data_IF_832726595840
#
_entry.id   IF_832726595840
#
_cell.length_a   1.000
_cell.length_b   1.000
_cell.length_c   1.000
_cell.angle_alpha   90.00
_cell.angle_beta   90.00
_cell.angle_gamma   90.00
#
_symmetry.space_group_name_H-M   'P 1'
#
loop_
_entity.id
_entity.type
_entity.pdbx_description
1 polymer ?
#
# COMPACT_ATOMS: atom_id res chain seq x y z
N UNK A 1 -11.53 20.52 -6.77
CA UNK A 1 -10.04 20.31 -7.69
C UNK A 1 -10.23 18.80 -6.89
N UNK A 2 -9.35 18.00 -8.47
CA UNK A 2 -9.11 16.12 -8.17
C UNK A 2 -7.62 15.62 -7.83
N UNK A 3 -7.74 15.57 -7.10
CA UNK A 3 -6.03 15.05 -6.89
C UNK A 3 -6.09 13.56 -6.81
N UNK A 4 -5.39 12.93 -7.41
CA UNK A 4 -4.97 11.21 -7.94
C UNK A 4 -3.75 10.37 -7.11
N UNK A 5 -3.70 10.07 -6.68
CA UNK A 5 -2.21 8.87 -6.46
C UNK A 5 -2.86 7.56 -6.87
N UNK A 6 -1.90 7.04 -7.65
CA UNK A 6 -2.02 5.46 -8.18
C UNK A 6 -1.30 4.91 -7.98
N UNK A 7 -1.43 3.77 -6.59
CA UNK A 7 -0.25 3.43 -6.27
C UNK A 7 -0.55 1.68 -6.37
N UNK A 8 0.78 1.34 -6.78
CA UNK A 8 1.51 0.08 -6.86
C UNK A 8 1.59 -1.01 -5.39
N UNK A 9 1.15 -1.71 -4.64
CA UNK A 9 1.72 -2.18 -3.40
C UNK A 9 2.42 -3.32 -3.90
N UNK A 10 2.96 -3.96 -3.34
CA UNK A 10 4.02 -5.00 -3.36
C UNK A 10 4.90 -4.93 -4.16
N UNK A 11 5.42 -3.87 -4.48
CA UNK A 11 6.79 -3.42 -5.24
C UNK A 11 7.60 -4.36 -4.59
N UNK A 12 8.86 -4.64 -5.42
CA UNK A 12 9.67 -5.76 -4.76
C UNK A 12 9.13 -6.99 -4.04
N UNK A 13 8.36 -7.35 -4.23
CA UNK A 13 7.85 -8.89 -4.10
C UNK A 13 7.88 -10.11 -4.82
N UNK A 14 8.06 -9.24 -6.15
CA UNK A 14 8.69 -10.39 -7.81
C UNK A 14 9.18 -9.94 -8.85
N UNK A 15 9.97 -10.46 -9.23
CA UNK A 15 9.92 -9.74 -10.68
C UNK A 15 8.96 -9.58 -11.46
N UNK A 16 7.78 -10.22 -11.60
CA UNK A 16 6.65 -10.26 -12.27
C UNK A 16 5.75 -8.82 -11.91
N UNK A 17 5.67 -8.61 -10.20
CA UNK A 17 5.15 -7.15 -9.69
C UNK A 17 5.81 -6.52 -10.83
N UNK A 18 7.46 -6.39 -10.13
CA UNK A 18 8.28 -4.97 -10.81
C UNK A 18 7.99 -4.76 -12.27
N UNK A 19 8.19 -6.10 -12.75
CA UNK A 19 7.88 -5.13 -14.21
C UNK A 19 6.59 -4.50 -14.39
N UNK A 20 5.69 -5.00 -13.94
CA UNK A 20 4.38 -4.38 -14.33
C UNK A 20 4.57 -3.33 -13.36
N UNK A 21 4.47 -2.46 -12.46
CA UNK A 21 4.77 -1.52 -11.91
C UNK A 21 5.96 -0.75 -12.84
N UNK A 22 6.68 -0.56 -13.90
CA UNK A 22 8.04 -0.53 -14.33
C UNK A 22 7.18 -0.54 -15.92
N UNK A 23 6.20 -0.81 -15.93
CA UNK A 23 5.32 -0.78 -17.18
C UNK A 23 4.61 0.26 -17.06
N UNK A 24 3.49 0.11 -16.18
CA UNK A 24 2.52 0.80 -15.45
C UNK A 24 2.56 2.24 -15.65
N UNK A 25 4.00 2.38 -14.99
CA UNK A 25 4.26 4.20 -14.81
C UNK A 25 4.97 4.54 -15.85
N UNK A 26 5.11 3.66 -16.80
CA UNK A 26 5.88 4.05 -18.00
C UNK A 26 4.97 4.69 -18.78
N UNK A 27 4.19 3.32 -18.97
CA UNK A 27 2.93 3.49 -20.31
C UNK A 27 1.57 3.43 -20.11
N UNK A 28 1.46 3.62 -18.40
CA UNK A 28 -0.16 4.22 -17.93
C UNK A 28 0.12 5.28 -16.98
N UNK A 29 -1.25 4.62 -15.84
CA UNK A 29 -1.43 5.41 -15.23
C UNK A 29 -0.66 5.79 -13.43
N UNK A 30 0.35 4.55 -13.52
CA UNK A 30 1.11 4.57 -11.90
C UNK A 30 2.02 5.64 -11.76
N UNK A 31 1.45 6.25 -10.62
CA UNK A 31 2.52 7.49 -10.27
C UNK A 31 3.05 7.17 -9.05
N UNK A 32 2.65 6.15 -7.87
CA UNK A 32 3.28 5.58 -6.79
C UNK A 32 3.58 4.10 -6.40
N UNK A 33 4.28 3.55 -6.10
CA UNK A 33 4.15 2.44 -5.39
C UNK A 33 5.10 2.38 -4.56
N UNK A 34 4.57 1.18 -3.30
CA UNK A 34 4.97 0.99 -1.99
C UNK A 34 5.93 -0.52 -2.00
N UNK A 35 6.88 -0.17 -1.63
CA UNK A 35 8.03 -0.84 -1.73
C UNK A 35 8.19 -2.12 -0.42
N UNK A 36 8.58 -3.02 -0.46
CA UNK A 36 8.44 -4.22 0.35
C UNK A 36 9.82 -4.25 0.45
N UNK A 37 10.62 -3.80 1.51
CA UNK A 37 12.21 -3.78 1.82
C UNK A 37 13.20 -5.01 1.93
N UNK A 38 12.48 -6.35 2.35
CA UNK A 38 12.80 -7.51 2.49
C UNK A 38 12.24 -8.46 1.62
N UNK A 39 11.58 -8.35 0.86
CA UNK A 39 11.03 -9.03 -0.52
C UNK A 39 12.00 -9.39 -1.77
N UNK A 40 11.69 -10.63 -1.50
CA UNK A 40 12.80 -11.29 -2.66
C UNK A 40 13.49 -10.46 -4.10
N UNK A 41 12.63 -9.44 -4.69
CA UNK A 41 12.73 -8.69 -5.45
C UNK A 41 13.07 -7.56 -5.00
N UNK A 42 13.49 -6.92 -3.67
CA UNK A 42 13.50 -5.64 -3.11
C UNK A 42 14.58 -4.49 -4.13
N UNK A 43 15.45 -5.83 -4.35
CA UNK A 43 16.76 -5.15 -4.71
C UNK A 43 16.67 -4.35 -6.26
N UNK A 44 16.11 -5.64 -7.52
CA UNK A 44 15.89 -5.60 -8.56
C UNK A 44 14.71 -3.94 -8.64
N UNK A 45 13.56 -3.96 -7.13
CA UNK A 45 12.57 -2.84 -7.33
C UNK A 45 13.59 -1.47 -7.08
N UNK A 46 14.67 -1.66 -6.35
CA UNK A 46 15.22 -0.59 -6.31
C UNK A 46 16.12 -0.17 -6.81
N UNK A 47 16.31 -0.89 -7.98
CA UNK A 47 17.46 -0.67 -9.15
C UNK A 47 16.49 -0.16 -10.65
N UNK A 48 15.17 -0.35 -10.81
CA UNK A 48 13.87 0.13 -11.17
C UNK A 48 13.61 1.78 -11.09
N UNK A 49 13.08 1.63 -9.41
CA UNK A 49 12.96 2.99 -9.38
C UNK A 49 14.01 4.13 -9.70
N UNK A 50 15.53 3.58 -9.48
CA UNK A 50 16.53 4.73 -9.02
C UNK A 50 16.41 5.45 -11.42
N UNK A 51 15.92 4.29 -12.19
CA UNK A 51 15.51 4.49 -13.07
C UNK A 51 14.49 5.26 -13.99
N UNK A 52 13.17 5.50 -12.85
CA UNK A 52 12.27 6.09 -12.99
C UNK A 52 11.68 7.00 -11.91
N UNK A 53 12.47 8.30 -12.40
CA UNK A 53 13.01 9.19 -10.83
C UNK A 53 11.76 9.89 -10.61
N UNK A 54 10.65 9.57 -11.50
CA UNK A 54 9.19 10.55 -11.62
C UNK A 54 8.28 9.35 -10.48
N UNK A 55 8.62 8.25 -10.56
CA UNK A 55 7.67 7.12 -10.01
C UNK A 55 8.48 7.55 -8.87
N UNK A 56 7.28 7.62 -8.13
CA UNK A 56 7.13 7.88 -5.94
C UNK A 56 7.29 7.13 -5.33
N UNK A 57 7.73 6.27 -4.53
CA UNK A 57 8.11 5.20 -3.82
C UNK A 57 8.25 5.47 -2.66
N UNK A 58 6.97 4.49 -1.70
CA UNK A 58 7.13 4.43 -0.49
C UNK A 58 7.17 3.36 0.24
N UNK A 59 7.20 3.31 1.53
CA UNK A 59 7.27 2.49 2.69
C UNK A 59 6.10 1.21 2.73
N UNK A 60 6.29 0.09 2.07
CA UNK A 60 5.52 -0.82 2.51
C UNK A 60 5.58 -2.02 3.68
N UNK A 61 5.07 -1.45 4.81
CA UNK A 61 5.63 -2.19 6.33
C UNK A 61 4.73 -3.87 5.41
N UNK A 62 5.95 -4.47 6.18
CA UNK A 62 5.28 -5.74 6.09
C UNK A 62 5.62 -6.15 7.65
N UNK A 63 4.26 -6.74 8.68
CA UNK A 63 4.23 -7.40 9.67
C UNK A 63 3.61 -8.58 9.53
N UNK A 64 2.67 -9.35 8.35
CA UNK A 64 2.10 -10.44 8.70
C UNK A 64 2.61 -10.66 7.11
N UNK A 65 2.59 -12.75 7.13
CA UNK A 65 2.47 -13.32 5.84
C UNK A 65 3.79 -12.95 4.83
N UNK A 66 5.08 -12.38 5.37
CA UNK A 66 5.85 -12.16 4.00
C UNK A 66 7.19 -12.09 5.43
N UNK A 67 8.37 -12.14 4.63
CA UNK A 67 10.07 -11.77 4.55
C UNK A 67 10.05 -10.61 6.11
N UNK A 68 10.69 -10.84 7.42
CA UNK A 68 11.13 -9.46 8.43
C UNK A 68 12.49 -8.96 7.90
N UNK A 69 12.48 -7.87 8.56
CA UNK A 69 13.44 -7.55 8.00
C UNK A 69 14.96 -8.08 9.05
N UNK A 70 14.45 -8.07 10.38
CA UNK A 70 15.02 -8.42 11.59
C UNK A 70 15.17 -10.28 11.41
N UNK A 71 16.55 -10.74 11.82
CA UNK A 71 16.29 -12.15 11.94
C UNK A 71 15.15 -12.29 12.48
N UNK A 72 14.51 -13.75 12.11
CA UNK A 72 13.50 -14.62 12.59
C UNK A 72 13.88 -14.71 14.35
N UNK A 73 15.07 -15.26 14.48
CA UNK A 73 15.23 -15.69 15.86
C UNK A 73 15.56 -14.03 16.87
N UNK A 74 15.66 -13.10 16.00
CA UNK A 74 15.45 -11.64 17.25
C UNK A 74 13.29 -11.67 17.56
N UNK A 75 12.77 -11.98 16.34
CA UNK A 75 11.06 -12.08 16.31
C UNK A 75 10.37 -13.19 16.96
N UNK A 76 10.56 -14.00 18.05
CA UNK A 76 9.62 -14.92 18.52
C UNK A 76 8.38 -15.14 18.56
N UNK A 77 8.03 -13.69 18.78
CA UNK A 77 6.65 -13.48 19.13
C UNK A 77 6.12 -13.41 17.88
N UNK A 78 7.13 -12.89 17.05
CA UNK A 78 6.32 -12.50 15.43
C UNK A 78 6.59 -13.65 14.02
N UNK A 79 7.56 -14.34 14.39
CA UNK A 79 7.58 -14.87 13.11
C UNK A 79 7.03 -16.31 13.18
N UNK A 80 6.73 -17.06 12.24
CA UNK A 80 6.54 -18.66 12.00
C UNK A 80 7.68 -19.38 12.26
N UNK A 81 7.66 -20.89 12.17
CA UNK A 81 8.84 -21.89 12.25
C UNK A 81 9.13 -22.02 10.74
N UNK A 82 8.71 -21.33 9.51
CA UNK A 82 9.39 -20.84 8.61
C UNK A 82 10.50 -19.52 8.44
N UNK A 83 10.24 -18.76 9.46
CA UNK A 83 11.07 -17.32 9.63
C UNK A 83 10.41 -16.33 8.66
N UNK A 84 9.20 -16.67 8.47
CA UNK A 84 8.24 -15.59 8.07
C UNK A 84 7.23 -14.83 8.97
N UNK A 85 6.94 -13.82 8.88
CA UNK A 85 5.97 -13.05 9.96
C UNK A 85 5.00 -13.83 9.38
N UNK A 86 4.52 -13.99 10.91
CA UNK A 86 2.99 -14.44 11.02
C UNK A 86 1.33 -14.15 10.37
N UNK A 87 1.14 -15.50 9.84
CA UNK A 87 -0.37 -15.65 9.21
C UNK A 87 -1.34 -15.02 10.08
N UNK A 88 -1.85 -14.98 11.64
CA UNK A 88 -2.95 -15.42 12.17
C UNK A 88 -3.05 -13.56 12.88
N UNK A 89 -3.46 -12.64 11.94
CA UNK A 89 -3.74 -11.23 12.56
C UNK A 89 -4.36 -10.99 13.72
N UNK A 90 -5.32 -11.93 13.92
CA UNK A 90 -6.40 -11.83 14.63
C UNK A 90 -5.73 -12.02 16.70
N UNK A 91 -5.14 -13.22 15.89
CA UNK A 91 -4.25 -14.07 17.04
C UNK A 91 -3.04 -12.92 17.93
N UNK A 92 -2.80 -12.58 16.18
CA UNK A 92 -0.97 -11.73 16.94
C UNK A 92 -1.51 -10.36 17.48
N UNK A 93 -2.81 -9.81 16.81
CA UNK A 93 -3.58 -8.15 17.58
C UNK A 93 -3.34 -8.74 19.36
N UNK A 94 -4.36 -10.01 19.40
CA UNK A 94 -4.38 -10.29 20.86
C UNK A 94 -3.06 -10.45 21.50
N UNK A 95 -1.98 -10.96 20.87
CA UNK A 95 -0.81 -10.85 21.77
C UNK A 95 0.55 -9.55 21.81
N UNK A 96 -0.14 -8.75 20.60
CA UNK A 96 0.07 -7.09 20.82
C UNK A 96 -0.47 -6.46 21.78
N UNK A 97 -1.31 -6.86 22.15
CA UNK A 97 -2.19 -6.27 23.59
C UNK A 97 -1.67 -6.55 24.55
N UNK A 98 -1.56 -8.33 24.87
CA UNK A 98 -0.96 -9.22 26.08
C UNK A 98 0.39 -9.29 26.41
N UNK A 99 0.97 -8.71 25.37
CA UNK A 99 2.54 -8.98 25.74
C UNK A 99 3.43 -8.14 25.19
N UNK A 100 4.49 -7.88 26.48
CA UNK A 100 5.25 -6.51 26.46
C UNK A 100 6.48 -6.81 25.18
N UNK A 101 6.74 -8.14 25.12
CA UNK A 101 7.89 -8.81 24.38
C UNK A 101 7.63 -8.46 22.74
N UNK A 102 5.55 -8.91 22.21
CA UNK A 102 5.57 -8.86 21.12
C UNK A 102 5.69 -7.34 20.48
N UNK A 103 5.58 -6.75 21.25
CA UNK A 103 5.02 -5.08 21.13
C UNK A 103 6.94 -4.35 20.85
N UNK A 104 7.32 -4.78 21.54
CA UNK A 104 8.65 -4.20 21.70
C UNK A 104 9.88 -4.99 20.01
N UNK A 105 9.19 -6.14 19.98
CA UNK A 105 10.04 -7.11 18.76
C UNK A 105 9.65 -6.05 17.36
N UNK A 106 7.62 -5.66 18.14
CA UNK A 106 7.32 -4.95 16.70
C UNK A 106 7.93 -3.53 16.31
N UNK A 107 8.34 -3.11 17.36
CA UNK A 107 8.70 -1.73 17.11
C UNK A 107 10.37 -1.82 16.28
N UNK A 108 10.82 -2.65 17.15
CA UNK A 108 12.38 -3.39 16.20
C UNK A 108 11.79 -3.44 14.91
N UNK A 109 11.25 -4.25 14.43
CA UNK A 109 10.75 -4.66 13.24
C UNK A 109 10.74 -3.60 12.25
N UNK A 110 9.61 -2.70 12.63
CA UNK A 110 9.01 -1.65 11.94
C UNK A 110 10.24 -0.40 11.74
N UNK A 111 11.09 -0.47 12.98
CA UNK A 111 12.12 0.96 12.95
C UNK A 111 13.48 -0.14 11.67
N UNK A 112 13.25 -1.28 11.94
CA UNK A 112 14.47 -2.13 10.85
C UNK A 112 13.92 -2.09 9.82
N UNK A 113 12.67 -2.06 8.83
CA UNK A 113 12.02 -1.49 7.84
C UNK A 113 12.29 -0.54 7.16
N UNK A 114 12.61 0.70 8.06
CA UNK A 114 12.54 2.25 8.02
C UNK A 114 13.74 2.64 7.77
N UNK A 115 14.48 1.52 8.58
CA UNK A 115 16.47 1.97 8.32
C UNK A 115 16.66 1.49 6.94
N UNK A 116 16.12 0.16 6.77
CA UNK A 116 16.44 -0.79 5.40
C UNK A 116 15.90 0.24 4.32
N UNK A 117 14.64 0.67 4.39
CA UNK A 117 14.48 1.51 3.14
C UNK A 117 15.18 3.07 3.45
N UNK A 118 15.70 3.39 4.40
CA UNK A 118 16.67 4.63 4.16
C UNK A 118 17.99 4.14 3.43
N UNK A 119 18.21 3.15 3.43
CA UNK A 119 19.49 2.63 3.14
C UNK A 119 19.02 2.42 1.76
N UNK A 120 18.36 2.34 0.84
CA UNK A 120 18.48 2.23 -0.52
C UNK A 120 18.16 3.67 -0.90
N UNK A 121 18.56 4.74 -0.32
CA UNK A 121 19.07 6.14 -0.86
C UNK A 121 17.50 6.76 -1.54
N UNK A 122 16.32 5.67 -1.98
CA UNK A 122 15.52 6.76 -2.09
C UNK A 122 14.80 7.54 -1.31
N UNK A 123 13.84 8.60 -2.46
CA UNK A 123 12.96 9.35 -1.03
C UNK A 123 12.29 8.87 -0.55
N UNK A 124 11.42 9.11 1.04
CA UNK A 124 10.29 8.28 1.23
C UNK A 124 8.97 9.43 0.90
N UNK A 125 8.11 8.83 -0.24
CA UNK A 125 7.00 9.11 -0.45
C UNK A 125 5.66 9.37 0.54
N UNK A 126 5.81 7.98 0.96
CA UNK A 126 4.38 7.61 1.52
C UNK A 126 4.78 6.29 2.62
N UNK A 127 4.11 5.86 3.78
CA UNK A 127 3.96 4.31 4.28
C UNK A 127 2.78 4.15 3.97
N UNK A 128 2.63 2.91 3.81
CA UNK A 128 1.48 1.98 4.53
C UNK A 128 1.96 0.72 5.04
N UNK A 129 1.20 -0.44 4.50
CA UNK A 129 1.66 -1.93 5.15
C UNK A 129 0.59 -2.91 4.64
N UNK A 130 1.40 -3.87 4.38
CA UNK A 130 0.84 -5.25 3.57
C UNK A 130 -0.47 -5.53 4.49
N UNK A 131 -1.77 -5.87 3.48
CA UNK A 131 -2.81 -6.31 4.43
C UNK A 131 -3.56 -5.26 5.12
N UNK A 132 -3.00 -3.84 5.51
CA UNK A 132 -3.58 -2.38 5.60
C UNK A 132 -3.30 -2.57 7.56
N UNK A 133 -2.34 -3.95 7.49
CA UNK A 133 -2.49 -4.14 9.20
C UNK A 133 -1.98 -2.87 9.86
N UNK A 134 -1.32 -1.95 9.37
CA UNK A 134 -1.05 -0.74 9.89
C UNK A 134 -2.30 0.07 10.94
N UNK A 135 -3.35 -0.23 10.30
CA UNK A 135 -4.73 0.32 10.83
C UNK A 135 -4.94 -0.49 12.35
N UNK A 136 -4.55 -1.27 12.55
CA UNK A 136 -4.39 -1.92 14.28
C UNK A 136 -3.80 -1.06 15.35
N UNK A 137 -4.74 -0.71 15.93
CA UNK A 137 -4.32 0.30 17.32
C UNK A 137 -2.73 0.79 17.80
N UNK A 138 -2.45 -0.13 18.00
CA UNK A 138 -1.09 -0.44 18.71
C UNK A 138 -0.26 -0.54 17.72
N UNK A 139 -0.12 -1.09 16.50
CA UNK A 139 0.60 -1.02 15.54
C UNK A 139 0.38 0.60 14.54
N UNK A 140 -0.15 1.20 14.73
CA UNK A 140 -0.39 2.58 14.36
C UNK A 140 0.16 3.58 15.25
N UNK A 141 0.00 3.40 16.41
CA UNK A 141 1.20 3.94 17.47
C UNK A 141 2.67 3.82 17.12
N UNK A 142 2.97 2.61 16.86
CA UNK A 142 4.38 2.57 16.42
C UNK A 142 4.76 3.08 15.41
N UNK A 143 4.02 2.79 14.20
CA UNK A 143 4.44 3.58 12.91
C UNK A 143 4.63 5.03 12.97
N UNK A 144 3.17 5.72 13.74
CA UNK A 144 2.77 7.18 13.72
C UNK A 144 5.25 7.40 14.67
N UNK A 145 4.93 7.07 15.52
CA UNK A 145 5.81 7.44 16.34
C UNK A 145 7.15 7.20 15.53
N UNK A 146 7.68 5.99 15.28
CA UNK A 146 8.85 5.99 14.47
C UNK A 146 9.12 6.33 13.21
N UNK A 147 7.97 6.47 12.61
CA UNK A 147 8.00 7.48 10.94
C UNK A 147 8.40 8.78 11.16
N UNK A 148 7.72 9.04 12.37
CA UNK A 148 7.99 10.89 12.72
C UNK A 148 9.62 10.96 12.40
N UNK A 149 10.60 9.87 13.37
CA UNK A 149 11.72 9.84 13.07
C UNK A 149 12.67 9.86 11.79
N UNK A 150 11.99 9.16 10.95
CA UNK A 150 12.49 9.10 9.41
C UNK A 150 11.92 10.32 8.70
N UNK A 151 11.58 11.13 9.14
CA UNK A 151 10.62 12.24 8.33
C UNK A 151 9.56 11.77 7.48
N UNK A 152 8.76 10.61 7.98
CA UNK A 152 7.45 10.41 7.48
C UNK A 152 6.50 11.31 7.27
N UNK A 153 6.08 11.80 6.09
CA UNK A 153 5.01 13.37 5.73
C UNK A 153 3.62 12.68 5.00
N UNK A 154 3.60 11.27 4.86
CA UNK A 154 2.38 10.90 4.43
C UNK A 154 2.26 9.66 4.86
N UNK A 155 0.90 9.16 5.14
CA UNK A 155 0.12 8.10 5.46
C UNK A 155 -0.67 7.41 4.40
N UNK A 156 -1.41 6.07 4.15
CA UNK A 156 -2.40 5.67 3.60
C UNK A 156 -3.34 5.60 4.99
N UNK A 157 -4.58 5.65 4.54
CA UNK A 157 -5.62 5.84 5.56
C UNK A 157 -6.59 5.04 4.54
N UNK A 158 -7.03 3.28 5.08
CA UNK A 158 -8.00 2.84 3.78
C UNK A 158 -9.71 3.34 4.46
N UNK A 159 -9.64 4.35 3.66
CA UNK A 159 -11.52 4.60 3.96
C UNK A 159 -11.99 4.66 2.68
N UNK A 160 -13.19 3.36 1.98
CA UNK A 160 -13.17 3.32 0.96
C UNK A 160 -15.06 4.07 1.06
N UNK A 161 -14.91 5.16 0.07
CA UNK A 161 -16.46 5.47 0.05
C UNK A 161 -17.15 4.73 -1.00
N UNK A 162 -18.32 4.33 -0.17
CA UNK A 162 -19.49 3.31 -0.79
C UNK A 162 -20.37 3.92 -2.15
N UNK A 163 -20.77 5.35 -1.57
CA UNK A 163 -21.62 5.63 -3.07
C UNK A 163 -20.12 5.84 -4.25
N UNK A 164 -19.06 5.61 -4.49
CA UNK A 164 -17.71 5.72 -5.42
C UNK A 164 -18.23 4.69 -6.00
N UNK A 165 -18.02 3.31 -5.07
CA UNK A 165 -18.33 2.23 -5.47
C UNK A 165 -19.67 1.57 -6.51
N UNK A 166 -20.84 2.13 -5.75
CA UNK A 166 -21.89 2.11 -6.07
C UNK A 166 -21.93 2.89 -7.81
N UNK A 167 -21.44 3.94 -8.13
CA UNK A 167 -21.87 5.00 -9.19
C UNK A 167 -20.67 3.72 -9.86
N UNK A 168 -19.84 3.98 -9.65
CA UNK A 168 -18.46 2.58 -10.39
C UNK A 168 -19.08 1.22 -11.23
N UNK A 169 -19.46 0.76 -10.24
CA UNK A 169 -20.59 -0.99 -10.76
C UNK A 169 -21.86 -1.12 -10.11
N UNK A 170 -22.62 -0.23 -10.28
CA UNK A 170 -24.40 -0.10 -9.96
C UNK A 170 -24.75 -2.16 -9.87
N UNK A 171 -24.82 -2.37 -8.72
CA UNK A 171 -25.81 -3.71 -8.35
C UNK A 171 -24.32 -4.70 -7.68
N UNK A 172 -23.23 -3.70 -7.84
CA UNK A 172 -22.21 -4.83 -6.83
C UNK A 172 -22.51 -4.36 -5.10
N UNK A 173 -22.23 -5.92 -4.67
CA UNK A 173 -22.27 -5.73 -3.12
C UNK A 173 -20.87 -5.85 -2.67
N UNK A 174 -19.91 -5.10 -2.60
CA UNK A 174 -19.08 -5.36 -2.41
C UNK A 174 -18.92 -6.02 -0.65
N UNK A 175 -18.12 -6.68 -0.41
CA UNK A 175 -17.87 -7.31 1.27
C UNK A 175 -17.37 -5.90 1.85
N UNK A 176 -18.33 -5.74 2.82
CA UNK A 176 -17.77 -3.76 3.58
C UNK A 176 -16.74 -4.63 4.57
N UNK A 177 -15.49 -3.62 4.13
CA UNK A 177 -14.19 -3.46 4.89
C UNK A 177 -14.87 -3.10 6.54
N UNK A 178 -15.99 -3.32 7.25
CA UNK A 178 -16.53 -2.82 8.37
C UNK A 178 -16.01 -2.55 9.48
N UNK A 179 -14.99 -4.21 9.39
CA UNK A 179 -13.93 -4.24 10.73
C UNK A 179 -13.00 -3.58 10.89
N UNK A 180 -12.69 -3.07 9.75
CA UNK A 180 -11.65 -1.86 9.89
C UNK A 180 -11.77 -0.21 9.78
N UNK A 181 -12.61 0.13 9.81
CA UNK A 181 -13.32 1.61 9.63
C UNK A 181 -13.52 2.32 10.75
N UNK A 182 -13.64 2.10 11.91
CA UNK A 182 -13.45 2.83 13.43
C UNK A 182 -12.06 3.07 13.37
N UNK A 183 -10.83 1.88 13.16
CA UNK A 183 -9.79 1.90 13.41
C UNK A 183 -9.32 3.07 12.56
N UNK A 184 -9.83 2.74 11.21
CA UNK A 184 -8.90 3.63 9.85
C UNK A 184 -9.92 5.50 10.29
N UNK A 185 -10.74 5.56 11.02
CA UNK A 185 -11.24 6.55 11.46
C UNK A 185 -10.17 7.07 12.55
N UNK A 186 -9.79 6.42 13.55
CA UNK A 186 -8.94 6.70 14.51
C UNK A 186 -7.61 7.03 13.88
N UNK A 187 -7.13 6.02 13.22
CA UNK A 187 -5.80 6.28 12.54
C UNK A 187 -5.57 8.13 11.54
N UNK A 188 -6.50 8.12 11.07
CA UNK A 188 -6.66 9.48 10.24
C UNK A 188 -6.65 10.85 11.62
N UNK A 189 -7.29 10.78 12.07
CA UNK A 189 -7.68 11.45 13.58
C UNK A 189 -6.08 11.74 13.38
N UNK A 190 -5.35 10.78 13.94
CA UNK A 190 -4.01 10.72 14.81
C UNK A 190 -3.13 11.01 13.61
N UNK A 191 -3.34 10.71 12.47
CA UNK A 191 -2.21 11.39 11.12
C UNK A 191 -1.92 13.09 11.22
N UNK A 192 -3.37 13.38 11.03
CA UNK A 192 -4.03 14.59 10.95
C UNK A 192 -3.18 15.23 12.42
N UNK A 193 -3.36 15.20 13.27
CA UNK A 193 -2.87 15.67 14.59
C UNK A 193 -1.35 15.68 14.62
N UNK A 194 -0.85 14.55 13.78
CA UNK A 194 0.56 15.04 13.38
C UNK A 194 1.24 15.42 12.01
N UNK A 195 0.05 16.25 11.52
CA UNK A 195 0.29 16.94 10.22
C UNK A 195 0.99 16.14 9.14
N UNK A 196 0.56 14.91 9.19
CA UNK A 196 0.88 14.15 7.77
C UNK A 196 -0.20 14.43 6.67
N UNK A 197 -0.34 14.09 5.42
CA UNK A 197 -0.61 14.43 4.52
C UNK A 197 -1.29 12.45 4.44
N UNK A 198 -2.27 12.55 4.49
CA UNK A 198 -3.31 11.47 4.28
C UNK A 198 -4.83 11.42 3.19
N UNK A 199 -4.99 10.23 2.30
CA UNK A 199 -5.60 10.50 1.34
C UNK A 199 -7.24 10.55 1.61
N UNK A 200 -7.68 11.89 1.32
CA UNK A 200 -9.38 11.78 1.38
C UNK A 200 -10.23 10.79 1.62
N UNK A 201 -9.61 9.64 0.54
CA UNK A 201 -10.12 8.63 0.71
C UNK A 201 -9.27 7.51 -0.55
N UNK A 202 -9.67 6.23 0.12
CA UNK A 202 -8.62 5.84 -0.93
C UNK A 202 -9.28 4.75 -1.57
N UNK A 203 -9.67 4.04 -3.15
CA UNK A 203 -10.21 3.28 -3.34
C UNK A 203 -9.31 1.48 -4.18
N UNK A 204 -10.25 1.09 -3.99
CA UNK A 204 -9.05 -0.50 -4.23
C UNK A 204 -9.51 -1.90 -3.10
N UNK A 205 -10.12 -1.30 -2.01
CA UNK A 205 -10.49 -1.83 -0.80
C UNK A 205 -11.10 -3.26 -1.33
N UNK A 206 -11.97 -2.55 -1.98
CA UNK A 206 -13.86 -3.67 -1.54
C UNK A 206 -13.48 -4.80 -3.46
N UNK A 207 -12.34 -3.50 -4.45
CA UNK A 207 -11.82 -5.01 -5.28
C UNK A 207 -10.53 -5.54 -5.71
N UNK A 208 -9.63 -5.61 -3.80
CA UNK A 208 -8.44 -5.76 -3.72
C UNK A 208 -8.24 -7.33 -4.91
N UNK A 209 -7.12 -7.51 -5.41
CA UNK A 209 -7.08 -8.06 -6.50
C UNK A 209 -8.58 -8.13 -7.44
N UNK A 210 -8.72 -7.68 -8.23
CA UNK A 210 -9.77 -7.33 -8.91
C UNK A 210 -10.31 -6.38 -9.58
N UNK A 211 -9.06 -5.35 -9.93
CA UNK A 211 -8.96 -3.78 -10.11
C UNK A 211 -8.70 -4.08 -11.63
N UNK A 212 -9.82 -4.42 -12.59
CA UNK A 212 -10.25 -4.68 -13.77
C UNK A 212 -10.32 -3.29 -14.58
N UNK A 213 -9.59 -3.28 -15.90
CA UNK A 213 -9.84 -2.61 -16.40
C UNK A 213 -11.04 -1.41 -16.53
N UNK A 214 -12.14 -1.91 -16.56
CA UNK A 214 -13.68 -1.40 -16.55
C UNK A 214 -13.99 -0.43 -15.07
N UNK A 215 -13.42 -1.82 -14.56
CA UNK A 215 -13.59 -1.02 -12.78
C UNK A 215 -12.75 0.12 -12.46
N UNK A 216 -11.45 0.00 -12.93
CA UNK A 216 -10.45 1.36 -12.52
C UNK A 216 -10.80 2.78 -13.91
N UNK A 217 -11.02 2.51 -14.79
CA UNK A 217 -12.49 3.47 -15.86
C UNK A 217 -13.34 4.27 -15.27
N UNK A 218 -14.30 3.59 -14.87
CA UNK A 218 -15.39 3.88 -13.91
C UNK A 218 -14.97 4.26 -12.24
N UNK A 219 -14.13 4.08 -11.86
CA UNK A 219 -13.81 4.72 -10.22
C UNK A 219 -13.04 6.00 -10.83
N UNK A 220 -12.42 6.45 -11.85
CA UNK A 220 -11.46 7.15 -12.11
C UNK A 220 -13.12 8.42 -12.98
N UNK A 221 -13.96 8.13 -13.29
CA UNK A 221 -14.81 8.62 -13.95
C UNK A 221 -15.78 9.69 -13.06
N UNK A 222 -15.79 8.88 -11.74
CA UNK A 222 -16.47 8.95 -10.34
C UNK A 222 -15.35 9.77 -9.12
N UNK A 223 -14.21 10.22 -9.37
CA UNK A 223 -13.55 10.57 -8.48
C UNK A 223 -13.92 12.15 -7.65
N UNK A 224 -14.55 11.95 -6.66
CA UNK A 224 -14.46 13.32 -5.62
C UNK A 224 -13.82 14.10 -5.93
N UNK A 225 -13.86 15.66 -5.47
CA UNK A 225 -12.68 16.36 -5.18
C UNK A 225 -12.28 16.12 -3.86
N UNK A 226 -10.88 16.04 -4.00
CA UNK A 226 -10.04 16.53 -2.92
C UNK A 226 -8.83 15.01 -3.41
N UNK A 227 -7.98 14.67 -2.80
CA UNK A 227 -7.04 13.60 -2.94
C UNK A 227 -7.26 12.01 -2.80
N UNK A 228 -7.39 11.82 -3.72
CA UNK A 228 -7.77 10.15 -3.83
C UNK A 228 -7.02 8.90 -3.73
N UNK A 229 -6.38 7.96 -3.12
CA UNK A 229 -5.53 7.37 -3.46
C UNK A 229 -6.25 6.09 -4.33
N UNK A 230 -5.95 5.56 -5.45
CA UNK A 230 -6.11 4.32 -6.14
C UNK A 230 -5.00 3.38 -6.06
N UNK A 231 -5.46 1.82 -5.21
CA UNK A 231 -4.01 1.13 -5.28
C UNK A 231 -4.48 -0.03 -6.16
N UNK A 232 -3.88 -0.85 -6.35
CA UNK A 232 -3.77 -2.17 -6.99
C UNK A 232 -2.25 -3.36 -6.67
N UNK A 233 -2.73 -4.24 -7.44
CA UNK A 233 -1.57 -5.45 -7.12
C UNK A 233 -1.11 -5.72 -8.48
N UNK A 234 -0.52 -5.07 -9.23
CA UNK A 234 -0.34 -5.63 -10.65
C UNK A 234 1.07 -6.22 -10.90
N UNK A 235 1.03 -7.70 -11.50
CA UNK A 235 2.14 -8.09 -12.08
C UNK A 235 1.87 -8.39 -13.31
N UNK A 236 3.25 -8.93 -14.40
CA UNK A 236 2.85 -9.52 -15.23
C UNK A 236 2.57 -10.72 -15.65
N UNK A 237 2.14 -11.60 -14.40
CA UNK A 237 1.66 -12.97 -14.36
C UNK A 237 1.60 -13.14 -12.89
N UNK A 238 0.54 -14.26 -12.68
CA UNK A 238 0.69 -15.02 -11.25
C UNK A 238 1.64 -16.15 -10.82
N UNK A 239 1.81 -16.75 -9.82
CA UNK A 239 2.54 -18.19 -9.89
C UNK A 239 3.49 -17.67 -9.12
N UNK A 240 4.00 -16.76 -8.21
CA UNK A 240 5.28 -16.13 -7.93
C UNK A 240 4.70 -16.61 -5.94
N UNK A 241 6.14 -16.84 -5.51
CA UNK A 241 6.00 -17.16 -4.41
C UNK A 241 5.69 -15.69 -3.64
N UNK A 242 4.30 -15.81 -2.71
CA UNK A 242 3.71 -14.55 -1.75
C UNK A 242 2.79 -14.20 -2.45
N UNK A 243 2.13 -14.66 -3.55
CA UNK A 243 1.15 -14.16 -4.32
C UNK A 243 -0.28 -14.46 -3.61
N UNK A 244 -1.40 -13.63 -3.67
CA UNK A 244 -2.42 -13.69 -2.51
C UNK A 244 -3.49 -14.61 -3.82
N UNK A 245 -3.95 -15.57 -3.28
CA UNK A 245 -4.66 -16.65 -3.80
C UNK A 245 -6.37 -15.64 -4.66
N UNK A 246 -6.26 -15.95 -5.75
CA UNK A 246 -7.26 -15.39 -6.43
C UNK A 246 -7.53 -13.77 -6.98
N UNK A 247 -6.52 -13.79 -6.78
CA UNK A 247 -5.76 -12.09 -7.13
C UNK A 247 -5.13 -12.06 -8.67
N UNK A 248 -6.23 -11.57 -9.64
CA UNK A 248 -6.18 -11.10 -10.76
C UNK A 248 -5.06 -10.36 -11.38
N UNK A 249 -3.64 -10.80 -11.51
CA UNK A 249 -2.62 -9.66 -11.48
C UNK A 249 -1.97 -8.92 -12.36
N UNK A 250 -2.37 -9.50 -13.54
CA UNK A 250 -2.29 -9.57 -15.14
C UNK A 250 -3.52 -8.68 -15.53
N UNK A 251 -4.90 -8.24 -15.33
CA UNK A 251 -5.70 -7.72 -15.48
C UNK A 251 -5.78 -6.19 -14.49
N UNK A 252 -4.70 -6.14 -13.11
CA UNK A 252 -4.76 -5.08 -12.63
C UNK A 252 -3.70 -4.39 -13.60
N UNK A 253 -2.49 -5.24 -13.76
CA UNK A 253 -1.82 -4.62 -14.48
C UNK A 253 -2.62 -3.92 -15.99
N UNK A 254 -3.05 -4.32 -16.74
CA UNK A 254 -3.85 -3.68 -18.08
C UNK A 254 -4.80 -2.53 -17.68
N UNK A 255 -4.87 -2.60 -16.12
CA UNK A 255 -6.24 -1.43 -16.37
C UNK A 255 -5.26 -0.14 -16.31
N UNK A 256 -4.30 -0.15 -15.07
CA UNK A 256 -3.15 0.87 -15.50
C UNK A 256 -2.92 1.23 -16.83
N UNK A 257 -2.59 0.58 -17.89
CA UNK A 257 -1.81 0.92 -19.25
C UNK A 257 -3.47 1.07 -20.03
N UNK A 258 -4.62 0.65 -19.13
CA UNK A 258 -5.75 0.82 -20.34
C UNK A 258 -5.93 1.61 -21.15
N UNK A 259 -5.72 2.13 -22.43
CA UNK A 259 -6.31 3.50 -22.88
C UNK A 259 -7.68 4.41 -22.24
N UNK A 260 -8.44 3.73 -21.82
CA UNK A 260 -9.41 4.29 -20.95
C UNK A 260 -8.83 5.05 -19.60
N UNK A 261 -8.14 4.15 -19.01
CA UNK A 261 -7.27 4.70 -17.61
C UNK A 261 -6.87 5.72 -17.54
N UNK A 262 -5.42 5.81 -18.63
CA UNK A 262 -5.18 7.16 -19.49
C UNK A 262 -5.61 8.48 -20.18
N UNK A 263 -6.53 7.95 -20.65
CA UNK A 263 -7.48 8.94 -21.32
C UNK A 263 -8.31 9.24 -19.78
N UNK A 264 -8.74 9.17 -18.96
CA UNK A 264 -9.76 9.33 -17.77
C UNK A 264 -8.48 10.37 -16.71
N UNK A 265 -7.27 9.67 -16.79
CA UNK A 265 -6.35 10.84 -16.19
C UNK A 265 -5.92 12.35 -16.42
N UNK A 266 -6.02 12.18 -17.79
CA UNK A 266 -5.68 13.73 -18.77
C UNK A 266 -7.15 14.50 -18.66
N UNK A 267 -7.81 14.18 -18.50
CA UNK A 267 -9.30 14.84 -18.39
C UNK A 267 -8.99 16.33 -17.51
N UNK A 268 -9.26 17.71 -17.84
CA UNK A 268 -9.18 18.87 -17.66
C UNK A 268 -10.05 19.06 -15.39
N UNK A 269 -9.05 19.52 -14.89
CA UNK A 269 -9.26 19.35 -13.37
C UNK A 269 -9.31 18.16 -12.60
N UNK A 270 -8.14 17.26 -12.90
CA UNK A 270 -7.44 15.96 -12.56
C UNK A 270 -6.16 16.50 -12.66
N UNK A 271 -5.55 16.10 -11.70
CA UNK A 271 -3.54 16.46 -10.77
C UNK A 271 -3.64 15.38 -10.74
N UNK A 272 -2.58 14.28 -11.10
CA UNK A 272 -2.03 12.93 -10.85
C UNK A 272 -0.45 13.30 -10.19
N UNK A 273 -0.35 12.85 -9.18
CA UNK A 273 1.42 12.42 -8.74
C UNK A 273 1.11 10.96 -7.43
N UNK A 274 2.58 11.55 -6.88
CA UNK A 274 2.44 10.68 -5.79
C UNK A 274 2.16 11.39 -4.55
N UNK A 275 2.36 11.05 -3.50
CA UNK A 275 1.78 11.74 -1.83
C UNK A 275 2.76 13.04 -1.57
N UNK A 276 4.03 13.04 -1.87
CA UNK A 276 5.53 14.58 -2.01
C UNK A 276 4.89 15.20 -2.72
N UNK A 277 4.18 14.91 -4.25
CA UNK A 277 3.60 16.07 -4.70
C UNK A 277 2.86 16.37 -4.15
N UNK A 278 1.74 16.38 -3.44
CA UNK A 278 0.34 17.35 -2.53
C UNK A 278 0.66 17.54 -0.81
N UNK A 279 2.13 17.52 -0.62
CA UNK A 279 2.58 18.17 0.75
C UNK A 279 2.78 19.74 1.30
#
# INVERSE_FOLDING_TARGET
>A
MKRLVVTADDFGLSPAVNEAVEQAHRDGILTAASLMVSAPAAADAVARARRLPSLRVGLHLVLVEAWPTLPAGQLPDLTDAQGLMRRDMGRLGLDLALRASARRQLAAEIAAQFEAYRATGLPLDHVNAHKHFHVHPLIAGAVLRIGARFGMRALRVPREPREVLRRAEPGANPKPALDIAPWAALLAVRARQMGLLIPDRTLGLAWSGAMTPRRVAALLAHLPDGLTELYTHPASAGGFPGEAPGYAYAAERDALIAPEARAAVARPGLVSGGFSDFL
#
